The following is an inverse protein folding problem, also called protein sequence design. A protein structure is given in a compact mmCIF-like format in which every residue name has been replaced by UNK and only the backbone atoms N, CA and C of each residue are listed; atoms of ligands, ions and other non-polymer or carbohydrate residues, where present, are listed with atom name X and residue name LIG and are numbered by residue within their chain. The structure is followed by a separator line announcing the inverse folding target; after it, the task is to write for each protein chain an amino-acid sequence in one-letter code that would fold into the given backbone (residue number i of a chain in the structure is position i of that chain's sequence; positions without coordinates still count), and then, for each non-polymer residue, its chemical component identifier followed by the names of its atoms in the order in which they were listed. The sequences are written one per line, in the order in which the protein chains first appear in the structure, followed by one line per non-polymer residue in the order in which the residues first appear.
data_IF_442063872967
#
_entry.id   IF_442063872967
#
_cell.length_a   1.000
_cell.length_b   1.000
_cell.length_c   1.000
_cell.angle_alpha   90.00
_cell.angle_beta   90.00
_cell.angle_gamma   90.00
#
_symmetry.space_group_name_H-M   'P 1'
#
loop_
_entity.id
_entity.type
_entity.pdbx_description
1 polymer ?
#
# COMPACT_ATOMS: atom_id res chain seq x y z
N UNK A 1 10.98 13.17 26.90
CA UNK A 1 10.34 12.56 26.10
C UNK A 1 11.60 11.69 25.69
N UNK A 2 11.31 10.15 25.45
CA UNK A 2 12.61 9.22 25.34
C UNK A 2 12.38 8.58 23.58
N UNK A 3 13.14 8.35 23.06
CA UNK A 3 13.65 7.59 21.96
C UNK A 3 12.37 6.41 21.61
N UNK A 4 11.62 5.98 20.60
CA UNK A 4 10.89 5.53 20.88
C UNK A 4 11.82 4.07 20.51
N UNK A 5 11.43 2.92 21.26
CA UNK A 5 12.27 1.86 20.65
C UNK A 5 11.80 1.40 19.39
N UNK A 6 12.28 1.07 18.83
CA UNK A 6 12.04 -0.13 17.68
C UNK A 6 10.78 -0.77 17.19
N UNK A 7 10.33 -1.59 17.97
CA UNK A 7 9.51 -2.24 17.57
C UNK A 7 7.99 -1.79 18.06
N UNK A 8 7.91 -0.52 18.90
CA UNK A 8 6.49 0.44 18.19
C UNK A 8 6.47 1.25 17.02
N UNK A 9 7.62 1.66 16.53
CA UNK A 9 7.95 2.58 15.16
C UNK A 9 7.67 1.24 14.54
N UNK A 10 7.94 -0.20 14.41
CA UNK A 10 7.49 -1.17 13.63
C UNK A 10 6.31 -1.25 14.02
N UNK A 11 5.21 -1.80 14.97
CA UNK A 11 3.95 -1.73 14.89
C UNK A 11 3.22 -0.85 14.53
N UNK A 12 3.62 0.46 14.81
CA UNK A 12 3.23 1.70 13.84
C UNK A 12 2.71 1.93 12.09
N UNK A 13 4.29 1.08 12.20
CA UNK A 13 4.32 0.89 10.56
C UNK A 13 3.45 0.08 9.97
N UNK A 14 3.34 -1.07 10.51
CA UNK A 14 2.52 -2.11 10.36
C UNK A 14 0.82 -1.69 10.61
N UNK A 15 0.68 -1.00 11.75
CA UNK A 15 -0.60 -0.29 11.84
C UNK A 15 -1.06 0.50 10.61
N UNK A 16 0.09 1.43 10.26
CA UNK A 16 -0.54 1.95 8.96
C UNK A 16 -0.19 1.19 7.42
N UNK A 17 0.09 -0.24 7.48
CA UNK A 17 -0.30 -0.62 6.26
C UNK A 17 -1.10 -1.63 6.44
N UNK A 18 -1.94 -2.23 7.30
CA UNK A 18 -2.95 -2.24 7.32
C UNK A 18 -3.95 -1.50 7.40
N UNK A 19 -4.00 -0.20 7.85
CA UNK A 19 -5.06 0.56 7.66
C UNK A 19 -5.16 1.26 5.99
N UNK A 20 -4.31 1.64 5.12
CA UNK A 20 -3.75 1.99 3.88
C UNK A 20 -4.97 0.86 3.09
N UNK A 21 -4.26 -0.47 3.30
CA UNK A 21 -4.56 -1.39 2.86
C UNK A 21 -6.36 -1.71 3.06
N UNK A 22 -7.18 -1.22 4.08
CA UNK A 22 -8.23 -1.54 4.95
C UNK A 22 -9.04 0.07 3.85
N UNK A 23 -8.36 1.33 4.15
CA UNK A 23 -9.17 2.36 2.91
C UNK A 23 -8.93 1.97 1.53
N UNK A 24 -7.87 1.96 1.03
CA UNK A 24 -7.89 1.78 -0.20
C UNK A 24 -9.07 0.58 -0.51
N UNK A 25 -8.97 -0.53 0.03
CA UNK A 25 -10.33 -1.60 -0.55
C UNK A 25 -11.67 -1.06 -0.28
N UNK A 26 -12.21 -0.36 0.77
CA UNK A 26 -13.23 0.33 0.97
C UNK A 26 -13.60 1.56 -0.09
N UNK A 27 -12.32 2.18 -0.44
CA UNK A 27 -12.60 3.36 -2.17
C UNK A 27 -12.88 2.63 -2.82
N UNK A 28 -11.95 1.53 -3.27
CA UNK A 28 -12.23 0.60 -4.47
C UNK A 28 -13.61 0.10 -4.50
N UNK A 29 -13.94 -0.35 -3.62
CA UNK A 29 -15.52 -1.05 -3.49
C UNK A 29 -16.61 0.35 -3.47
N UNK A 30 -16.03 1.66 -3.22
CA UNK A 30 -16.78 2.43 -3.52
C UNK A 30 -17.22 2.95 -5.01
N UNK A 31 -16.13 3.09 -5.25
CA UNK A 31 -15.65 3.31 -6.95
C UNK A 31 -16.22 2.12 -7.79
N UNK A 32 -15.90 1.24 -7.78
CA UNK A 32 -16.77 -0.19 -8.40
C UNK A 32 -18.53 -0.11 -8.15
N UNK A 33 -19.10 0.41 -7.34
CA UNK A 33 -20.11 0.88 -7.43
C UNK A 33 -20.79 1.97 -8.54
N UNK A 34 -19.78 2.62 -8.73
CA UNK A 34 -19.89 3.39 -10.08
C UNK A 34 -19.87 2.86 -11.44
N UNK A 35 -19.05 2.37 -11.25
CA UNK A 35 -18.42 1.63 -12.55
C UNK A 35 -19.71 0.44 -12.92
N UNK A 36 -20.20 -0.22 -12.46
CA UNK A 36 -20.96 -1.20 -12.66
C UNK A 36 -22.42 -0.36 -13.22
N UNK A 37 -22.63 0.43 -13.03
CA UNK A 37 -23.75 1.13 -13.34
C UNK A 37 -23.55 1.90 -14.62
N UNK A 38 -22.76 2.46 -15.00
CA UNK A 38 -22.20 2.83 -16.50
C UNK A 38 -21.49 2.07 -17.37
N UNK A 39 -22.92 2.45 -18.65
CA UNK A 39 -22.41 1.44 -19.61
C UNK A 39 -21.24 2.09 -20.38
N UNK A 40 -20.82 3.45 -20.45
CA UNK A 40 -19.90 4.24 -20.73
C UNK A 40 -18.19 3.61 -20.65
N UNK A 41 -17.27 2.92 -21.74
CA UNK A 41 -16.14 2.56 -21.25
C UNK A 41 -15.39 3.13 -20.95
N UNK A 42 -15.18 4.41 -21.52
CA UNK A 42 -14.42 5.42 -21.57
C UNK A 42 -14.42 5.88 -20.08
N UNK A 43 -15.86 5.86 -19.24
CA UNK A 43 -16.03 6.25 -18.19
C UNK A 43 -15.22 5.06 -17.15
N UNK A 44 -15.46 3.92 -17.37
CA UNK A 44 -15.26 2.92 -16.57
C UNK A 44 -13.78 2.68 -16.73
N UNK A 45 -12.58 3.00 -17.60
CA UNK A 45 -11.08 3.32 -17.98
C UNK A 45 -11.09 4.44 -17.11
N UNK A 46 -11.21 5.56 -16.84
CA UNK A 46 -10.78 6.93 -16.49
C UNK A 46 -10.97 6.44 -14.67
N UNK A 47 -12.66 5.93 -14.09
CA UNK A 47 -12.39 5.64 -13.01
C UNK A 47 -11.64 4.49 -12.33
N UNK A 48 -10.99 3.58 -13.13
CA UNK A 48 -10.25 2.58 -12.51
C UNK A 48 -8.96 3.38 -12.54
N UNK A 49 -8.77 4.18 -13.47
CA UNK A 49 -7.06 4.89 -13.36
C UNK A 49 -7.53 5.81 -12.44
N UNK A 50 -8.15 6.72 -11.95
CA UNK A 50 -8.31 7.45 -10.27
C UNK A 50 -8.17 6.22 -9.39
N UNK A 51 -8.70 5.21 -9.17
CA UNK A 51 -9.20 4.71 -8.03
C UNK A 51 -7.15 3.89 -7.87
N UNK A 52 -6.57 3.63 -9.20
CA UNK A 52 -5.36 3.53 -9.20
C UNK A 52 -4.53 4.46 -8.59
N UNK A 53 -4.46 6.06 -8.66
CA UNK A 53 -3.60 6.95 -8.47
C UNK A 53 -3.74 7.05 -7.34
N UNK A 54 -5.45 7.02 -6.31
CA UNK A 54 -5.75 7.39 -5.35
C UNK A 54 -4.80 5.90 -4.41
N UNK A 55 -5.54 4.86 -4.73
CA UNK A 55 -4.50 3.73 -3.75
C UNK A 55 -3.07 4.10 -3.61
N UNK A 56 -2.24 4.39 -4.74
CA UNK A 56 -1.24 4.59 -4.06
C UNK A 56 -0.72 5.90 -3.85
N UNK A 57 -1.34 6.85 -3.89
CA UNK A 57 -1.51 8.08 -2.62
C UNK A 57 -1.49 7.30 -1.53
N UNK A 58 -2.93 7.23 -0.81
CA UNK A 58 -3.11 6.79 0.52
C UNK A 58 -2.52 6.17 1.31
N UNK A 59 -2.04 4.58 0.44
CA UNK A 59 -1.16 3.81 0.55
C UNK A 59 0.31 4.51 0.94
N UNK A 60 0.95 4.95 0.25
CA UNK A 60 2.22 5.48 0.43
C UNK A 60 2.66 6.81 1.13
N UNK A 61 1.16 7.70 0.99
CA UNK A 61 1.23 8.82 1.94
C UNK A 61 0.81 8.59 3.64
N UNK A 62 1.10 7.53 3.95
CA UNK A 62 0.68 6.18 5.56
C UNK A 62 1.81 6.09 5.70
N UNK A 63 2.86 5.41 4.92
CA UNK A 63 4.08 5.04 4.76
C UNK A 63 4.90 6.33 5.31
N UNK A 64 4.67 7.45 4.50
CA UNK A 64 5.00 8.26 4.85
C UNK A 64 5.07 9.47 6.06
N UNK A 65 3.62 9.49 6.41
CA UNK A 65 2.99 9.29 7.93
C UNK A 65 3.91 9.45 8.88
N UNK A 66 4.16 8.15 9.04
CA UNK A 66 5.07 6.96 10.19
C UNK A 66 6.18 6.94 10.15
N UNK A 67 7.31 8.07 8.91
CA UNK A 67 8.07 8.31 9.10
C UNK A 67 8.26 9.30 9.59
N UNK A 68 7.55 10.76 9.06
CA UNK A 68 7.03 11.93 9.26
C UNK A 68 6.98 12.11 10.63
N UNK A 69 5.87 11.78 11.47
CA UNK A 69 5.93 11.99 12.72
C UNK A 69 7.10 11.69 13.72
N UNK A 70 7.63 10.43 13.68
CA UNK A 70 8.85 10.12 14.36
C UNK A 70 10.13 10.99 14.16
N UNK A 71 10.58 11.45 12.90
CA UNK A 71 10.94 12.63 11.98
C UNK A 71 11.07 13.83 12.95
N UNK A 72 9.94 14.68 13.26
CA UNK A 72 9.40 15.62 13.76
C UNK A 72 9.98 15.03 15.58
N UNK A 73 9.51 14.57 15.82
CA UNK A 73 9.67 13.80 17.07
C UNK A 73 10.98 14.09 17.43
N UNK A 74 12.03 12.92 16.65
CA UNK A 74 13.54 13.02 16.57
C UNK A 74 13.85 14.57 16.83
N UNK A 75 13.82 15.37 15.62
CA UNK A 75 13.81 16.81 15.84
C UNK A 75 13.68 17.50 16.91
N UNK A 76 12.65 17.12 17.35
CA UNK A 76 12.10 17.64 19.04
C UNK A 76 13.32 17.20 20.18
N UNK A 77 13.52 15.93 19.85
CA UNK A 77 14.80 15.75 20.98
C UNK A 77 16.12 15.97 21.41
N UNK A 78 16.13 16.07 19.70
CA UNK A 78 18.04 16.95 19.64
C UNK A 78 17.63 18.20 19.53
N UNK A 79 16.89 18.91 19.37
CA UNK A 79 16.57 20.57 19.71
C UNK A 79 16.69 20.79 21.09
N UNK A 80 16.22 19.76 21.73
CA UNK A 80 15.85 20.16 23.39
C UNK A 80 17.09 18.84 24.21
N UNK A 81 18.25 19.04 23.09
CA UNK A 81 19.27 18.48 23.65
C UNK A 81 19.61 17.13 24.74
N UNK A 82 18.65 16.82 24.29
CA UNK A 82 17.98 15.17 25.21
C UNK A 82 18.93 14.09 24.51
N UNK A 83 19.33 14.39 23.08
CA UNK A 83 19.93 13.15 22.62
C UNK A 83 21.19 13.93 21.44
N UNK A 84 22.31 13.18 21.12
CA UNK A 84 23.57 14.23 20.65
C UNK A 84 23.07 13.47 19.09
N UNK A 85 22.01 13.01 18.27
CA UNK A 85 22.26 13.21 17.37
C UNK A 85 21.40 11.82 16.63
N UNK A 86 20.27 12.02 15.34
CA UNK A 86 19.70 11.38 14.85
C UNK A 86 20.36 9.65 14.51
N UNK A 87 19.74 8.31 14.84
CA UNK A 87 20.61 7.19 14.38
C UNK A 87 20.51 7.08 13.07
N UNK A 88 21.86 6.47 12.20
CA UNK A 88 21.90 6.50 10.95
C UNK A 88 21.31 5.23 10.46
N UNK A 89 20.27 5.58 9.44
CA UNK A 89 19.64 4.35 8.33
C UNK A 89 18.44 3.53 9.27
N UNK A 90 17.75 4.40 10.39
CA UNK A 90 16.93 3.43 11.21
C UNK A 90 15.52 3.06 10.16
N UNK A 91 15.22 4.21 9.32
CA UNK A 91 14.39 4.64 8.76
C UNK A 91 14.10 3.83 7.30
N UNK A 92 15.50 3.45 7.10
CA UNK A 92 15.92 2.31 5.64
C UNK A 92 15.23 1.14 6.06
N UNK A 93 15.90 0.67 7.16
CA UNK A 93 15.35 -0.65 7.97
C UNK A 93 14.15 -0.90 8.25
N UNK A 94 13.86 -0.10 8.50
CA UNK A 94 12.55 -0.02 9.17
C UNK A 94 11.66 -0.16 7.81
N UNK A 95 11.83 0.30 6.89
CA UNK A 95 10.90 0.47 5.89
C UNK A 95 11.18 -0.92 4.77
N UNK A 96 12.21 -1.48 4.86
CA UNK A 96 12.73 -2.97 4.64
C UNK A 96 12.05 -4.00 4.85
N UNK A 97 11.94 -4.03 6.53
CA UNK A 97 10.85 -5.23 7.24
C UNK A 97 9.48 -4.79 6.88
N UNK A 98 8.77 -3.08 6.72
CA UNK A 98 7.45 -3.04 6.36
C UNK A 98 7.57 -3.39 4.73
N UNK A 99 8.13 -3.35 3.99
CA UNK A 99 8.12 -3.88 2.79
C UNK A 99 8.23 -5.53 2.90
N UNK A 100 8.97 -6.04 2.94
CA UNK A 100 8.60 -7.41 3.34
C UNK A 100 7.35 -7.91 3.87
N UNK A 101 6.75 -7.43 4.91
CA UNK A 101 5.26 -7.73 5.33
C UNK A 101 4.28 -7.35 4.64
N UNK A 102 4.17 -6.17 3.70
CA UNK A 102 3.77 -5.55 2.97
C UNK A 102 3.41 -6.90 1.49
N UNK A 103 5.09 -7.00 1.07
CA UNK A 103 4.82 -8.21 0.00
C UNK A 103 4.22 -9.63 -0.08
N UNK A 104 4.48 -9.92 1.27
CA UNK A 104 4.40 -10.98 1.91
C UNK A 104 3.14 -11.92 1.02
N UNK A 105 1.81 -11.37 1.16
CA UNK A 105 1.10 -11.82 0.41
C UNK A 105 0.26 -11.73 -1.07
N UNK A 106 1.76 -11.15 -1.76
CA UNK A 106 1.83 -10.69 -3.34
C UNK A 106 2.84 -11.94 -3.36
N UNK A 107 4.00 -12.38 -2.78
CA UNK A 107 4.60 -13.69 -2.84
C UNK A 107 3.94 -15.03 -2.70
N UNK A 108 2.90 -14.89 -1.65
CA UNK A 108 2.40 -15.81 -1.57
C UNK A 108 0.69 -16.70 -2.95
N UNK A 109 0.85 -15.50 -3.44
CA UNK A 109 -0.10 -15.44 -4.27
C UNK A 109 0.51 -15.76 -5.64
N UNK A 110 1.97 -15.16 -5.85
CA UNK A 110 2.76 -15.70 -6.88
C UNK A 110 3.34 -17.34 -6.74
N UNK A 111 3.17 -17.79 -5.96
CA UNK A 111 3.81 -18.92 -5.54
C UNK A 111 2.57 -19.76 -5.91
N UNK A 112 1.38 -19.59 -5.11
CA UNK A 112 -0.27 -20.06 -5.22
C UNK A 112 -0.20 -20.17 -7.11
N UNK A 113 -0.08 -19.24 -7.96
CA UNK A 113 0.04 -19.02 -9.64
C UNK A 113 1.00 -19.91 -9.93
N UNK A 114 1.92 -19.86 -9.49
CA UNK A 114 3.06 -21.24 -10.39
C UNK A 114 2.85 -22.60 -9.77
N UNK A 115 2.48 -23.06 -8.61
CA UNK A 115 2.75 -24.33 -8.19
C UNK A 115 1.30 -24.52 -7.54
N UNK A 116 0.67 -24.19 -7.54
CA UNK A 116 -1.26 -24.72 -7.13
C UNK A 116 -2.29 -23.58 -7.72
N UNK A 117 -2.61 -23.35 -8.70
CA UNK A 117 -3.33 -22.87 -9.63
C UNK A 117 -4.86 -23.62 -8.77
N UNK A 118 -4.79 -24.55 -8.29
CA UNK A 118 -6.09 -25.35 -7.87
C UNK A 118 -6.72 -24.80 -6.89
N UNK A 119 -6.08 -23.78 -5.79
CA UNK A 119 -6.62 -23.09 -4.98
C UNK A 119 -6.86 -21.43 -5.29
N UNK A 120 -7.72 -21.20 -5.45
CA UNK A 120 -7.82 -19.59 -5.96
C UNK A 120 -7.86 -18.98 -4.84
N UNK A 121 -6.69 -18.50 -4.55
CA UNK A 121 -6.73 -17.48 -3.02
C UNK A 121 -6.97 -16.04 -3.91
N UNK A 122 -7.07 -15.82 -4.90
CA UNK A 122 -7.46 -14.54 -5.61
C UNK A 122 -8.35 -13.61 -4.54
N UNK A 123 -9.71 -14.12 -4.02
CA UNK A 123 -10.64 -13.06 -2.95
C UNK A 123 -9.61 -12.85 -1.97
N UNK A 124 -9.02 -14.26 -1.31
CA UNK A 124 -8.29 -13.96 -0.18
C UNK A 124 -6.99 -12.54 -0.27
N UNK A 125 -6.26 -12.50 -1.36
CA UNK A 125 -5.57 -11.96 -1.57
C UNK A 125 -6.11 -10.05 -2.00
N UNK A 126 -7.26 -10.27 -2.38
CA UNK A 126 -8.11 -8.76 -2.76
C UNK A 126 -8.03 -8.50 -1.11
N UNK A 127 -8.81 -8.95 -0.18
CA UNK A 127 -9.20 -8.78 1.14
C UNK A 127 -7.88 -7.89 1.85
N UNK A 128 -6.38 -8.92 1.85
CA UNK A 128 -5.86 -9.05 2.96
C UNK A 128 -5.10 -7.29 2.28
N UNK A 129 -4.45 -7.37 0.98
CA UNK A 129 -3.70 -6.67 -0.18
C UNK A 129 -4.66 -5.61 -0.77
N UNK A 130 -5.89 -4.51 0.08
CA UNK A 130 -6.85 -3.91 -0.61
C UNK A 130 -6.04 -2.79 -1.06
N UNK A 131 -4.87 -2.70 -1.10
CA UNK A 131 -3.98 -1.58 -2.13
C UNK A 131 -3.82 -2.12 -3.78
N UNK A 132 -4.14 -3.27 -3.38
CA UNK A 132 -3.72 -3.87 -4.56
C UNK A 132 -5.34 -3.83 -5.49
N UNK A 133 -6.28 -3.80 -4.94
CA UNK A 133 -7.74 -3.92 -5.33
C UNK A 133 -7.77 -3.21 -7.00
N UNK A 134 -7.80 -2.18 -6.88
CA UNK A 134 -7.90 -1.22 -8.24
C UNK A 134 -6.81 -1.73 -9.20
N UNK A 135 -5.49 -2.24 -9.14
CA UNK A 135 -4.88 -2.93 -10.04
C UNK A 135 -5.50 -4.18 -10.45
N UNK A 136 -6.24 -4.76 -9.73
CA UNK A 136 -6.29 -6.38 -9.95
C UNK A 136 -7.99 -6.30 -11.00
N UNK A 137 -8.92 -4.67 -10.41
CA UNK A 137 -10.02 -4.46 -11.14
C UNK A 137 -9.20 -4.26 -12.82
N UNK A 138 -8.55 -3.96 -12.87
CA UNK A 138 -7.85 -2.93 -14.30
C UNK A 138 -7.34 -3.94 -15.13
N UNK A 139 -6.25 -4.72 -14.36
CA UNK A 139 -5.65 -5.77 -14.78
C UNK A 139 -5.87 -7.04 -15.12
N UNK A 140 -7.06 -7.91 -14.13
CA UNK A 140 -7.12 -8.67 -14.36
C UNK A 140 -8.31 -8.79 -15.10
N UNK A 141 -8.54 -9.62 -16.26
CA UNK A 141 -10.51 -9.79 -16.20
C UNK A 141 -10.80 -10.39 -15.35
N UNK A 142 -12.13 -9.57 -15.16
CA UNK A 142 -13.49 -10.34 -14.13
C UNK A 142 -13.88 -11.48 -15.36
N UNK A 143 -14.65 -12.52 -14.68
CA UNK A 143 -14.59 -13.42 -15.54
C UNK A 143 -16.66 -13.28 -15.32
N UNK A 144 -16.59 -13.45 -16.91
CA UNK A 144 -17.95 -12.83 -17.72
C UNK A 144 -18.73 -13.90 -16.77
N UNK A 145 -19.64 -13.46 -16.06
CA UNK A 145 -21.04 -14.17 -15.51
C UNK A 145 -21.81 -14.62 -16.56
N UNK A 146 -21.80 -14.79 -18.25
CA UNK A 146 -22.20 -15.22 -18.70
C UNK A 146 -23.05 -16.49 -18.42
N UNK A 147 -24.16 -15.62 -17.97
CA UNK A 147 -25.65 -16.81 -18.10
C UNK A 147 -26.09 -18.06 -17.75
N UNK A 148 -25.29 -19.12 -17.44
CA UNK A 148 -25.86 -20.40 -17.58
C UNK A 148 -24.87 -20.58 -15.75
N UNK A 149 -26.40 -20.94 -15.30
CA UNK A 149 -26.32 -20.93 -14.00
C UNK A 149 -25.92 -22.98 -13.49
N UNK A 150 -25.59 -23.32 -14.40
CA UNK A 150 -25.67 -24.69 -14.72
C UNK A 150 -24.68 -25.20 -15.36
N UNK A 151 -23.07 -24.21 -15.50
CA UNK A 151 -22.45 -24.85 -16.05
C UNK A 151 -21.21 -24.63 -14.45
N UNK A 152 -20.87 -25.66 -13.72
CA UNK A 152 -19.94 -25.87 -13.06
C UNK A 152 -18.55 -25.34 -13.47
N UNK A 153 -18.36 -24.19 -13.84
CA UNK A 153 -17.28 -23.47 -14.54
C UNK A 153 -16.11 -23.41 -13.02
N UNK A 154 -15.58 -24.08 -12.92
CA UNK A 154 -13.88 -24.09 -11.93
C UNK A 154 -13.64 -22.93 -12.59
N UNK A 155 -14.03 -22.23 -13.16
CA UNK A 155 -13.29 -20.66 -13.30
C UNK A 155 -12.30 -19.64 -12.46
N UNK A 156 -10.77 -20.35 -12.21
CA UNK A 156 -10.31 -19.61 -11.25
C UNK A 156 -9.67 -18.40 -11.83
N UNK A 157 -10.06 -17.53 -11.23
CA UNK A 157 -9.68 -16.01 -11.54
C UNK A 157 -7.93 -15.68 -11.45
N UNK A 158 -7.51 -16.75 -10.99
CA UNK A 158 -6.02 -16.79 -10.99
C UNK A 158 -5.12 -17.61 -11.90
N UNK A 159 -6.02 -18.64 -12.58
CA UNK A 159 -5.62 -18.70 -13.94
C UNK A 159 -5.36 -17.67 -15.36
N UNK A 160 -6.15 -16.86 -14.84
CA UNK A 160 -6.38 -15.72 -16.13
C UNK A 160 -5.28 -14.37 -15.48
N UNK A 161 -4.86 -14.66 -14.65
CA UNK A 161 -3.90 -13.32 -13.94
C UNK A 161 -2.60 -13.72 -14.35
N UNK A 162 -1.93 -12.68 -15.71
CA UNK A 162 -0.98 -12.48 -15.78
C UNK A 162 0.40 -12.59 -15.09
N UNK A 163 1.05 -13.21 -14.83
CA UNK A 163 2.48 -13.50 -14.16
C UNK A 163 3.24 -12.16 -13.89
N UNK A 164 3.16 -10.90 -14.82
CA UNK A 164 3.29 -9.50 -14.69
C UNK A 164 2.46 -8.73 -13.41
N UNK A 165 1.27 -8.98 -13.06
CA UNK A 165 0.24 -8.45 -12.10
C UNK A 165 1.21 -8.41 -10.91
N UNK A 166 1.68 -9.58 -10.09
CA UNK A 166 2.33 -9.65 -9.21
C UNK A 166 3.90 -9.42 -9.15
N UNK A 167 4.44 -9.38 -10.32
CA UNK A 167 5.95 -8.55 -10.33
C UNK A 167 5.54 -7.14 -10.06
N UNK A 168 4.35 -6.04 -10.39
CA UNK A 168 4.05 -4.81 -10.86
C UNK A 168 3.90 -4.31 -8.89
N UNK A 169 2.69 -5.46 -8.50
CA UNK A 169 2.79 -5.42 -7.06
C UNK A 169 3.91 -5.47 -6.05
N UNK A 170 4.97 -6.40 -6.70
CA UNK A 170 6.34 -6.52 -5.50
C UNK A 170 6.75 -5.18 -6.07
N UNK A 171 6.58 -4.44 -7.09
CA UNK A 171 7.52 -2.70 -7.02
C UNK A 171 6.69 -1.83 -6.60
N UNK A 172 5.69 -1.96 -6.74
CA UNK A 172 4.44 -1.30 -5.84
C UNK A 172 5.09 -1.02 -4.10
N UNK A 173 5.05 -2.10 -3.45
CA UNK A 173 5.72 -2.15 -2.38
C UNK A 173 7.10 -1.75 -2.06
N UNK A 174 8.21 -2.15 -3.09
CA UNK A 174 9.27 -1.61 -2.92
C UNK A 174 9.68 -0.34 -2.72
N UNK A 175 8.67 0.50 -2.96
CA UNK A 175 8.30 2.07 -2.65
C UNK A 175 8.43 2.20 -1.75
N UNK A 176 7.80 1.82 -0.17
CA UNK A 176 7.59 1.66 1.27
C UNK A 176 8.76 2.06 1.19
N UNK A 177 10.15 1.44 1.42
CA UNK A 177 11.59 2.23 2.42
C UNK A 177 11.87 3.65 1.91
N UNK A 178 11.79 4.12 0.94
CA UNK A 178 11.63 5.30 0.03
C UNK A 178 10.80 6.33 0.69
N UNK A 179 9.22 5.82 0.82
CA UNK A 179 8.71 6.63 1.94
C UNK A 179 8.82 6.97 3.13
N UNK A 180 9.18 6.13 3.89
CA UNK A 180 9.33 6.18 5.32
C UNK A 180 10.49 6.51 5.35
N UNK A 181 11.65 6.74 4.22
CA UNK A 181 12.98 7.32 4.89
C UNK A 181 12.34 8.74 4.70
N UNK A 182 11.85 9.36 3.08
CA UNK A 182 11.71 10.96 2.77
C UNK A 182 10.83 11.35 3.90
N UNK A 183 9.49 10.71 4.61
CA UNK A 183 8.94 10.95 5.71
C UNK A 183 9.54 11.49 6.81
N UNK A 184 10.91 10.41 7.47
CA UNK A 184 11.66 10.80 8.13
C UNK A 184 12.55 12.28 8.27
N UNK A 185 13.07 12.03 6.61
CA UNK A 185 14.07 13.09 6.67
C UNK A 185 13.36 14.69 6.64
N UNK A 186 12.02 14.61 5.83
CA UNK A 186 11.30 15.96 5.96
C UNK A 186 10.99 16.61 7.15
N UNK A 187 10.33 15.25 8.44
CA UNK A 187 9.84 15.79 9.52
C UNK A 187 11.18 16.21 10.61
N UNK A 188 12.17 15.21 10.12
CA UNK A 188 13.33 15.78 11.02
C UNK A 188 14.05 16.98 10.27
N UNK A 189 13.67 17.59 9.62
CA UNK A 189 14.34 18.79 8.69
C UNK A 189 13.31 19.97 8.71
N UNK A 190 12.53 19.72 9.62
CA UNK A 190 11.17 20.78 9.80
C UNK A 190 10.71 21.53 8.38
N UNK A 191 11.01 20.92 7.48
CA UNK A 191 10.90 21.67 6.09
C UNK A 191 9.17 22.35 6.18
N UNK A 192 8.00 21.28 6.71
CA UNK A 192 6.72 21.85 6.49
C UNK A 192 6.26 22.81 8.08
N UNK A 193 7.50 23.01 8.98
CA UNK A 193 6.72 24.53 10.31
C UNK A 193 6.76 25.21 9.91
N UNK A 194 5.63 25.25 9.60
CA UNK A 194 4.71 27.16 9.72
C UNK A 194 5.90 28.51 9.78
N UNK A 195 6.08 28.23 11.10
CA UNK A 195 6.81 29.10 11.77
C UNK A 195 8.33 29.42 11.37
N UNK A 196 8.85 28.46 10.21
CA UNK A 196 10.15 28.89 10.16
C UNK A 196 9.93 29.49 8.44
N UNK A 197 8.86 29.08 7.92
CA UNK A 197 8.19 29.61 7.10
C UNK A 197 7.50 30.89 6.69
N UNK A 198 7.01 31.62 7.68
CA UNK A 198 6.62 32.83 7.99
C UNK A 198 8.18 34.23 8.43
N UNK A 199 9.05 33.74 8.88
CA UNK A 199 9.91 34.14 9.56
C UNK A 199 11.39 34.16 8.99
N UNK A 200 11.36 33.59 7.47
CA UNK A 200 12.41 33.61 6.92
C UNK A 200 11.82 34.84 5.64
#
# INVERSE_FOLDING_TARGET
MKRQPFYILLLKGIGYIVLGNVLCFFMTMALTMFISKSDNPGFNILMNVIAMICSVLIFHMLMFTAGWQDGHREHSLVKNGRVDGPPPHRWIFLGIIMFVIAAAPTIVLLLNKLFFPQADTFYLYRFISGSAYPFIQTFVPMPELQNEAWVETAYRQIDDMSPLFPALMLIYYAIIPVMTQLGWYIGFTDKFNKDNIMYK
#
